data_IF_365602459332
#
_entry.id   IF_365602459332
#
_cell.length_a   1.000
_cell.length_b   1.000
_cell.length_c   1.000
_cell.angle_alpha   90.00
_cell.angle_beta   90.00
_cell.angle_gamma   90.00
#
_symmetry.space_group_name_H-M   'P 1'
#
loop_
_entity.id
_entity.type
_entity.pdbx_description
1 polymer ?
#
# COMPACT_ATOMS: atom_id res chain seq x y z
N UNK A 1 18.70 4.89 -18.00
CA UNK A 1 17.95 5.86 -17.61
C UNK A 1 17.46 5.10 -15.92
N UNK A 2 17.80 5.17 -14.89
CA UNK A 2 17.47 4.52 -13.48
C UNK A 2 15.39 4.86 -13.40
N UNK A 3 15.18 3.76 -13.05
CA UNK A 3 13.32 4.40 -12.85
C UNK A 3 13.13 5.17 -11.49
N UNK A 4 12.70 6.39 -11.99
CA UNK A 4 11.78 7.37 -10.88
C UNK A 4 11.37 6.70 -9.85
N UNK A 5 12.16 6.47 -8.74
CA UNK A 5 11.52 6.44 -7.49
C UNK A 5 9.66 6.46 -7.21
N UNK A 6 9.33 5.55 -6.74
CA UNK A 6 7.92 5.64 -6.67
C UNK A 6 7.20 5.66 -8.02
N UNK A 7 7.13 5.37 -8.80
CA UNK A 7 6.67 5.43 -10.57
C UNK A 7 6.87 3.75 -10.84
N UNK A 8 6.05 3.12 -10.82
CA UNK A 8 5.71 1.50 -10.76
C UNK A 8 7.80 0.73 -11.11
N UNK A 9 7.79 1.13 -10.03
CA UNK A 9 9.43 0.50 -9.88
C UNK A 9 9.36 -0.74 -9.33
N UNK A 10 9.78 -1.62 -10.31
CA UNK A 10 9.80 -2.96 -9.61
C UNK A 10 11.46 -3.25 -8.94
N UNK A 11 11.19 -3.82 -7.42
CA UNK A 11 12.07 -3.63 -6.31
C UNK A 11 12.21 -5.43 -5.92
N UNK A 12 13.15 -5.79 -5.50
CA UNK A 12 13.35 -7.38 -4.91
C UNK A 12 13.07 -7.05 -3.36
N UNK A 13 11.66 -7.81 -3.12
CA UNK A 13 11.60 -7.75 -1.92
C UNK A 13 11.63 -9.01 -1.35
N UNK A 14 12.13 -9.10 0.21
CA UNK A 14 12.68 -10.73 1.08
C UNK A 14 12.18 -11.98 0.90
N UNK A 15 12.49 -12.83 0.59
CA UNK A 15 12.30 -14.11 0.65
C UNK A 15 12.04 -14.65 -1.01
N UNK A 16 12.46 -14.00 -1.92
CA UNK A 16 12.68 -14.18 -3.50
C UNK A 16 11.47 -13.48 -3.58
N UNK A 17 10.49 -12.61 -3.42
CA UNK A 17 9.28 -12.07 -3.69
C UNK A 17 9.92 -10.46 -4.21
N UNK A 18 8.50 -10.00 -5.01
CA UNK A 18 8.76 -9.00 -5.84
C UNK A 18 7.84 -7.44 -4.69
N UNK A 19 8.59 -6.60 -5.36
CA UNK A 19 7.74 -6.00 -4.97
C UNK A 19 7.46 -4.54 -6.26
N UNK A 20 5.92 -3.61 -6.50
CA UNK A 20 6.04 -2.72 -7.02
C UNK A 20 5.76 -1.86 -6.53
N UNK A 21 6.85 -0.60 -6.73
CA UNK A 21 6.57 0.47 -5.72
C UNK A 21 5.85 1.83 -6.65
N UNK A 22 5.02 1.91 -6.65
CA UNK A 22 4.06 3.26 -7.30
C UNK A 22 3.25 4.01 -5.96
N UNK A 23 4.23 4.68 -5.36
CA UNK A 23 4.10 5.21 -3.61
C UNK A 23 4.19 6.58 -4.17
N UNK A 24 4.56 7.50 -5.00
CA UNK A 24 5.05 8.79 -4.86
C UNK A 24 3.25 9.17 -4.73
N UNK A 25 2.35 9.30 -6.04
CA UNK A 25 1.10 9.97 -5.93
C UNK A 25 -0.45 8.76 -6.46
N UNK A 26 -1.13 9.20 -6.31
CA UNK A 26 -2.28 8.50 -6.51
C UNK A 26 -3.35 9.51 -7.03
N UNK A 27 -4.13 8.87 -7.84
CA UNK A 27 -5.64 9.43 -8.75
C UNK A 27 -6.30 7.93 -9.27
N UNK A 28 -7.79 7.93 -9.22
CA UNK A 28 -8.77 7.24 -9.70
C UNK A 28 -7.63 6.00 -10.75
N UNK A 29 -7.60 6.74 -11.59
CA UNK A 29 -7.24 6.65 -12.83
C UNK A 29 -5.68 5.71 -12.62
N UNK A 30 -4.85 6.56 -12.15
CA UNK A 30 -3.61 5.70 -12.20
C UNK A 30 -3.82 4.51 -11.07
N UNK A 31 -4.67 4.80 -10.17
CA UNK A 31 -4.45 3.21 -9.55
C UNK A 31 -5.10 2.21 -9.76
N UNK A 32 -6.29 2.24 -11.29
CA UNK A 32 -7.20 2.00 -11.92
C UNK A 32 -5.87 1.05 -13.16
N UNK A 33 -4.93 1.78 -13.22
CA UNK A 33 -4.07 1.62 -14.04
C UNK A 33 -3.02 0.56 -13.67
N UNK A 34 -2.48 0.64 -12.54
CA UNK A 34 -1.59 -0.23 -11.34
C UNK A 34 -1.91 -1.27 -11.10
N UNK A 35 -3.18 -1.61 -11.07
CA UNK A 35 -4.01 -2.60 -10.67
C UNK A 35 -4.16 -3.63 -12.31
N UNK A 36 -4.60 -2.74 -13.27
CA UNK A 36 -4.64 -3.89 -14.79
C UNK A 36 -2.54 -3.92 -15.25
N UNK A 37 -1.96 -3.14 -14.39
CA UNK A 37 -0.56 -3.40 -14.91
C UNK A 37 -0.33 -4.97 -14.22
N UNK A 38 -0.78 -4.95 -12.65
CA UNK A 38 -0.69 -5.91 -12.10
C UNK A 38 -0.93 -7.32 -12.00
N UNK A 39 -2.73 -7.18 -12.51
CA UNK A 39 -3.29 -8.60 -13.24
C UNK A 39 -2.30 -8.68 -14.36
N UNK A 40 -2.09 -8.42 -15.31
CA UNK A 40 -1.22 -8.87 -16.87
C UNK A 40 0.40 -9.67 -16.41
N UNK A 41 0.80 -9.34 -14.82
CA UNK A 41 1.64 -9.88 -14.46
C UNK A 41 1.53 -12.04 -14.14
N UNK A 42 2.53 -12.92 -14.88
CA UNK A 42 2.35 -14.00 -14.44
C UNK A 42 3.50 -13.99 -13.26
N UNK A 43 2.37 -14.30 -11.95
CA UNK A 43 2.91 -14.72 -11.07
C UNK A 43 1.99 -15.58 -10.16
N UNK A 44 2.43 -16.72 -8.83
CA UNK A 44 1.74 -17.05 -8.02
C UNK A 44 1.18 -16.30 -7.44
N UNK A 45 1.28 -15.40 -6.96
CA UNK A 45 0.34 -14.55 -6.15
C UNK A 45 0.43 -12.76 -6.07
N UNK A 46 -0.79 -12.58 -5.98
CA UNK A 46 -0.75 -11.04 -6.24
C UNK A 46 -1.40 -10.44 -5.01
N UNK A 47 -0.31 -9.30 -4.27
CA UNK A 47 -1.23 -8.38 -3.03
C UNK A 47 -1.20 -6.79 -3.73
N UNK A 48 -2.68 -6.64 -3.63
CA UNK A 48 -2.47 -5.06 -3.81
C UNK A 48 -2.46 -4.32 -2.84
N UNK A 49 -1.88 -3.19 -2.25
CA UNK A 49 -1.51 -2.67 -1.23
C UNK A 49 -2.38 -0.99 -1.93
N UNK A 50 -3.37 -0.88 -1.59
CA UNK A 50 -3.74 0.89 -2.06
C UNK A 50 -4.47 1.69 -0.98
N UNK A 51 -3.54 2.96 -0.85
CA UNK A 51 -3.72 3.81 0.03
C UNK A 51 -4.82 5.28 0.24
N UNK A 52 -5.32 5.87 0.34
CA UNK A 52 -5.81 7.30 0.45
C UNK A 52 -6.17 7.25 -0.74
N UNK A 53 -6.73 8.00 -1.67
CA UNK A 53 -6.18 8.98 -2.84
C UNK A 53 -6.56 10.50 -2.15
N UNK A 54 -5.18 11.20 -2.09
CA UNK A 54 -5.85 12.68 -1.21
C UNK A 54 -6.32 13.56 -3.03
N UNK A 55 -7.10 14.74 -2.42
CA UNK A 55 -7.63 15.74 -2.92
C UNK A 55 -8.94 15.46 -3.70
N UNK A 56 -9.38 14.50 -3.70
CA UNK A 56 -11.43 13.76 -3.97
C UNK A 56 -11.96 14.68 -3.37
N UNK A 57 -11.78 15.19 -2.39
CA UNK A 57 -12.69 16.00 -1.61
C UNK A 57 -14.04 15.34 -1.07
N UNK A 58 -15.27 15.95 -1.51
CA UNK A 58 -16.62 15.72 -1.66
C UNK A 58 -16.80 14.42 -2.55
N UNK A 59 -16.15 13.91 -3.78
CA UNK A 59 -16.12 12.91 -4.62
C UNK A 59 -15.04 11.77 -4.09
N UNK A 60 -14.17 11.74 -2.66
CA UNK A 60 -13.75 10.62 -1.94
C UNK A 60 -14.74 9.65 -2.14
N UNK A 61 -16.10 9.40 -1.38
CA UNK A 61 -16.91 8.78 -1.08
C UNK A 61 -17.09 7.03 -2.53
N UNK A 62 -17.71 8.21 -3.45
CA UNK A 62 -17.71 7.49 -4.66
C UNK A 62 -17.04 6.84 -5.55
N UNK A 63 -15.90 7.82 -5.91
CA UNK A 63 -14.29 7.31 -6.47
C UNK A 63 -13.77 6.56 -5.59
N UNK A 64 -13.91 6.17 -4.79
CA UNK A 64 -12.89 5.28 -3.56
C UNK A 64 -13.36 3.88 -3.88
N UNK A 65 -15.16 4.48 -3.53
CA UNK A 65 -16.00 2.77 -3.80
C UNK A 65 -15.90 2.26 -5.40
N UNK A 66 -16.10 3.30 -6.45
CA UNK A 66 -15.79 3.01 -7.20
C UNK A 66 -14.10 1.98 -8.20
N UNK A 67 -13.49 2.57 -7.17
CA UNK A 67 -11.99 1.88 -7.26
C UNK A 67 -12.11 0.34 -6.62
N UNK A 68 -12.90 0.17 -5.76
CA UNK A 68 -13.05 -0.82 -4.96
C UNK A 68 -13.77 -1.82 -5.94
N UNK A 69 -15.13 -1.66 -6.51
CA UNK A 69 -15.80 -2.14 -7.39
C UNK A 69 -15.15 -3.05 -8.94
N UNK A 70 -14.02 -2.08 -9.20
CA UNK A 70 -13.10 -2.84 -10.28
C UNK A 70 -12.40 -3.63 -9.61
N UNK A 71 -11.92 -3.60 -8.55
CA UNK A 71 -10.79 -4.97 -7.64
C UNK A 71 -11.82 -6.54 -7.86
N UNK A 72 -10.93 -7.06 -9.00
CA UNK A 72 -11.29 -8.51 -9.50
C UNK A 72 -10.23 -9.67 -8.07
N UNK A 73 -11.50 -10.34 -7.78
CA UNK A 73 -11.25 -11.15 -6.84
C UNK A 73 -10.36 -12.74 -7.24
N UNK A 74 -10.28 -12.79 -8.47
CA UNK A 74 -9.96 -13.90 -9.40
C UNK A 74 -7.76 -13.42 -9.67
N UNK A 75 -8.12 -12.40 -9.62
CA UNK A 75 -6.87 -11.55 -9.87
C UNK A 75 -5.99 -11.71 -8.90
N UNK A 76 -6.37 -11.29 -7.53
CA UNK A 76 -5.61 -10.62 -6.31
C UNK A 76 -6.07 -11.90 -5.26
N UNK A 77 -5.11 -12.21 -4.97
CA UNK A 77 -5.36 -12.72 -3.20
C UNK A 77 -5.55 -11.81 -2.24
N UNK A 78 -4.82 -11.11 -2.33
CA UNK A 78 -4.89 -9.90 -1.27
C UNK A 78 -5.24 -8.04 -1.52
N UNK A 79 -6.55 -7.41 -1.56
CA UNK A 79 -6.38 -5.99 -0.99
C UNK A 79 -6.44 -5.64 0.01
N UNK A 80 -5.14 -4.81 0.27
CA UNK A 80 -4.55 -4.32 1.45
C UNK A 80 -4.79 -2.68 1.53
N UNK A 81 -5.63 -2.21 2.37
CA UNK A 81 -6.51 -0.74 2.38
C UNK A 81 -5.39 -0.10 3.78
N UNK A 82 -5.17 1.27 2.88
CA UNK A 82 -4.93 2.27 4.13
C UNK A 82 -5.25 3.72 4.57
N UNK A 83 -5.61 3.74 5.37
CA UNK A 83 -6.03 5.34 5.63
C UNK A 83 -7.58 5.39 5.22
N UNK A 84 -8.00 6.33 6.55
CA UNK A 84 -9.70 6.41 6.56
C UNK A 84 -10.45 6.17 5.02
N UNK A 85 -10.69 7.45 3.71
CA UNK A 85 -11.34 6.68 2.78
C UNK A 85 -10.92 5.81 2.14
N UNK A 86 -9.79 4.90 2.25
CA UNK A 86 -9.77 3.98 1.63
C UNK A 86 -10.31 2.72 2.30
N UNK A 87 -9.84 2.55 3.56
CA UNK A 87 -10.64 1.64 4.86
C UNK A 87 -12.39 2.13 4.75
N UNK A 88 -12.77 3.46 4.26
CA UNK A 88 -14.29 3.45 4.66
C UNK A 88 -15.31 3.09 3.61
N UNK A 89 -14.34 3.53 2.42
CA UNK A 89 -15.27 3.27 0.61
C UNK A 89 -14.38 2.40 -0.07
N UNK A 90 -13.48 1.87 -0.62
CA UNK A 90 -12.89 1.22 -1.45
C UNK A 90 -12.96 -0.09 -0.47
N UNK A 91 -12.32 -0.85 0.34
CA UNK A 91 -12.39 -1.48 1.35
C UNK A 91 -13.71 -2.76 1.24
N UNK A 92 -15.02 -1.95 1.60
CA UNK A 92 -16.16 -2.69 1.84
C UNK A 92 -16.56 -2.68 0.22
N UNK A 93 -16.75 -1.74 -0.80
CA UNK A 93 -17.02 -2.19 -2.12
C UNK A 93 -16.21 -2.95 -2.90
N UNK A 94 -14.94 -3.37 -2.64
CA UNK A 94 -14.08 -4.36 -3.13
C UNK A 94 -14.53 -5.93 -2.11
N UNK A 95 -14.98 -6.03 -0.59
CA UNK A 95 -15.29 -6.93 -0.07
C UNK A 95 -16.99 -7.23 -0.83
N UNK A 96 -17.53 -6.63 -1.03
CA UNK A 96 -19.26 -7.06 -2.13
C UNK A 96 -18.88 -7.61 -3.02
N UNK A 97 -17.19 -7.22 -3.92
CA UNK A 97 -17.34 -8.00 -4.99
C UNK A 97 -16.30 -9.54 -5.00
N UNK A 98 -16.05 -9.78 -3.76
CA UNK A 98 -16.22 -10.70 -3.43
C UNK A 98 -14.01 -10.85 -3.26
N UNK A 99 -13.41 -10.01 -3.22
CA UNK A 99 -12.26 -9.30 -2.81
C UNK A 99 -12.02 -10.24 -1.85
N UNK A 100 -10.86 -10.52 -1.02
CA UNK A 100 -10.40 -10.56 0.22
C UNK A 100 -9.42 -9.42 0.56
N UNK A 101 -9.68 -8.92 2.07
CA UNK A 101 -9.50 -7.38 2.17
C UNK A 101 -9.03 -7.66 3.63
N UNK A 102 -7.74 -6.33 3.63
CA UNK A 102 -7.37 -6.51 5.11
C UNK A 102 -7.17 -4.81 5.08
N UNK A 103 -7.95 -3.97 5.70
CA UNK A 103 -7.95 -3.19 6.03
C UNK A 103 -6.84 -2.75 7.52
N UNK A 104 -6.14 -1.93 7.09
CA UNK A 104 -4.74 -1.15 8.03
C UNK A 104 -4.53 0.26 8.29
N UNK A 105 -4.07 0.26 9.45
CA UNK A 105 -4.57 1.89 10.12
C UNK A 105 -3.26 2.22 9.83
N UNK A 106 -2.31 1.66 9.45
CA UNK A 106 -1.34 2.44 9.03
C UNK A 106 -0.40 1.91 7.98
N UNK A 107 0.63 2.24 7.32
CA UNK A 107 1.74 1.62 6.06
C UNK A 107 2.44 0.56 7.02
N UNK A 108 2.99 0.91 8.23
CA UNK A 108 3.88 0.07 9.01
C UNK A 108 3.20 -1.58 9.36
N UNK A 109 1.53 -1.22 9.73
CA UNK A 109 1.03 -2.78 9.29
C UNK A 109 0.72 -2.97 8.47
N UNK A 110 0.60 -2.02 7.32
CA UNK A 110 0.27 -2.59 6.16
C UNK A 110 1.54 -3.66 5.47
N UNK A 111 2.44 -2.69 5.58
CA UNK A 111 3.67 -3.89 5.27
C UNK A 111 4.03 -4.88 6.18
N UNK A 112 3.83 -4.81 7.16
CA UNK A 112 3.81 -6.24 8.12
C UNK A 112 2.77 -7.24 7.57
N UNK A 113 1.89 -7.15 7.64
CA UNK A 113 0.81 -8.03 7.02
C UNK A 113 1.34 -8.63 5.68
N UNK A 114 2.13 -7.45 4.75
CA UNK A 114 2.29 -8.31 3.41
C UNK A 114 3.49 -8.96 3.90
N UNK A 115 4.59 -8.93 4.20
CA UNK A 115 5.58 -9.62 5.03
C UNK A 115 4.80 -11.02 5.87
N UNK A 116 4.03 -10.87 6.01
CA UNK A 116 3.03 -12.23 6.42
C UNK A 116 2.74 -13.30 5.63
N UNK A 117 2.76 -12.40 4.54
CA UNK A 117 1.71 -13.39 3.13
C UNK A 117 1.88 -13.22 2.18
N UNK A 118 2.91 -12.50 1.50
CA UNK A 118 3.38 -12.50 0.88
C UNK A 118 4.30 -13.92 0.77
N UNK A 119 4.24 -14.97 -0.64
CA UNK A 119 4.77 -15.80 -0.56
C UNK A 119 6.05 -16.16 -1.91
N UNK A 120 7.33 -16.59 -1.66
CA UNK A 120 8.12 -16.67 -2.64
C UNK A 120 7.68 -16.70 -3.97
N UNK A 121 8.29 -16.08 -4.75
CA UNK A 121 8.15 -15.36 -6.32
C UNK A 121 6.81 -14.38 -7.04
N UNK A 122 6.19 -14.32 -5.78
CA UNK A 122 4.66 -13.53 -5.57
C UNK A 122 5.18 -11.99 -5.64
N UNK A 123 3.96 -10.76 -5.77
CA UNK A 123 4.02 -9.47 -6.21
C UNK A 123 3.05 -8.73 -5.11
N UNK A 124 3.70 -8.08 -4.97
CA UNK A 124 2.77 -7.05 -3.77
C UNK A 124 3.01 -5.19 -4.36
N UNK A 125 2.04 -4.98 -5.29
CA UNK A 125 1.85 -3.39 -5.13
C UNK A 125 1.89 -2.29 -4.23
N UNK A 126 2.46 -1.23 -4.62
CA UNK A 126 2.01 -0.41 -3.59
C UNK A 126 1.69 0.86 -4.01
N UNK A 127 0.62 1.17 -4.02
CA UNK A 127 0.15 2.57 -4.81
C UNK A 127 -0.95 3.38 -4.09
N UNK A 128 -0.67 4.69 -3.57
CA UNK A 128 -0.99 5.58 -2.49
C UNK A 128 -0.63 7.60 -2.83
N UNK A 129 -1.27 7.83 -2.17
CA UNK A 129 -0.68 9.63 -2.15
C UNK A 129 0.37 9.80 -1.10
N UNK A 130 0.67 10.52 -1.24
CA UNK A 130 1.74 10.96 -0.04
C UNK A 130 0.68 11.80 0.80
N UNK A 131 1.76 12.00 2.28
CA UNK A 131 0.47 13.08 3.14
C UNK A 131 -0.34 11.92 3.78
N UNK A 132 0.08 11.40 4.91
CA UNK A 132 -1.02 10.35 5.49
C UNK A 132 -1.26 9.22 5.47
N UNK A 133 -0.71 8.66 4.18
CA UNK A 133 -0.45 7.67 3.63
C UNK A 133 0.93 6.58 3.95
N UNK A 134 2.03 7.26 2.98
CA UNK A 134 3.32 6.66 3.01
C UNK A 134 3.93 5.41 2.82
N UNK A 135 3.08 4.81 1.61
CA UNK A 135 3.17 3.38 1.74
C UNK A 135 4.81 2.94 1.62
N UNK A 136 5.74 3.91 0.61
CA UNK A 136 7.40 3.52 0.53
C UNK A 136 7.26 3.12 2.26
N UNK A 137 7.07 3.23 3.29
CA UNK A 137 7.45 2.66 4.63
C UNK A 137 6.64 1.46 4.97
N UNK A 138 5.80 0.93 4.33
CA UNK A 138 5.50 -0.58 4.00
C UNK A 138 6.12 -1.40 3.20
N UNK A 139 6.96 -0.45 1.78
CA UNK A 139 7.69 -1.08 1.08
C UNK A 139 8.67 -1.22 2.15
N UNK A 140 9.16 -0.61 2.31
CA UNK A 140 10.55 -0.68 3.85
C UNK A 140 10.45 -2.29 4.14
N UNK A 141 9.62 -2.47 5.14
CA UNK A 141 9.29 -3.86 5.68
C UNK A 141 9.67 -5.22 4.88
N UNK A 142 9.26 -4.86 3.47
CA UNK A 142 9.23 -5.72 2.49
C UNK A 142 10.49 -5.98 1.18
N UNK A 143 11.66 -5.10 1.72
CA UNK A 143 12.82 -5.20 0.90
C UNK A 143 13.40 -6.04 1.35
N UNK A 144 14.27 -6.63 0.45
CA UNK A 144 15.09 -7.88 0.44
C UNK A 144 16.32 -7.50 1.05
N UNK A 145 16.78 -6.12 1.23
CA UNK A 145 18.23 -5.47 1.89
C UNK A 145 17.96 -3.71 2.42
N UNK A 146 18.38 -3.45 3.02
CA UNK A 146 18.06 -1.69 3.63
C UNK A 146 18.84 -1.07 2.37
N UNK A 147 20.13 -1.29 2.39
CA UNK A 147 20.67 -0.77 1.04
C UNK A 147 19.77 -0.07 0.27
N UNK A 148 18.66 -0.77 -0.12
CA UNK A 148 17.73 -0.49 -1.45
C UNK A 148 16.41 0.62 -1.05
N UNK A 149 16.59 1.06 0.35
CA UNK A 149 15.89 1.43 0.97
C UNK A 149 15.94 3.39 0.12
N UNK A 150 17.31 3.33 -0.08
CA UNK A 150 17.86 4.78 -1.01
C UNK A 150 17.20 4.86 -2.37
N UNK A 151 16.46 3.38 -2.93
CA UNK A 151 15.64 3.30 -3.87
C UNK A 151 14.56 4.52 -3.81
N UNK A 152 13.68 4.31 -2.76
CA UNK A 152 12.44 4.86 -2.15
C UNK A 152 12.42 6.00 -2.51
N UNK A 153 10.82 6.70 -2.91
CA UNK A 153 10.79 8.24 -2.35
C UNK A 153 10.51 8.60 -1.09
N UNK A 154 11.64 9.61 -0.78
CA UNK A 154 11.14 10.51 0.65
C UNK A 154 12.14 10.05 1.49
N UNK A 155 13.47 9.81 0.89
CA UNK A 155 14.13 9.25 2.04
C UNK A 155 14.82 10.54 2.59
N UNK A 156 15.21 11.63 2.23
CA UNK A 156 15.88 12.41 2.89
C UNK A 156 15.49 12.85 4.30
N UNK A 157 16.64 13.23 5.15
CA UNK A 157 16.12 13.38 6.52
C UNK A 157 14.55 14.21 6.90
N UNK A 158 14.75 15.38 6.23
CA UNK A 158 13.34 15.94 6.43
C UNK A 158 11.85 15.55 6.02
N UNK A 159 12.02 14.36 5.46
CA UNK A 159 10.82 13.49 4.89
C UNK A 159 10.91 12.53 6.02
N UNK A 160 12.06 11.90 6.36
CA UNK A 160 12.10 10.85 7.87
C UNK A 160 11.42 11.80 8.78
N UNK A 161 11.69 12.44 9.51
CA UNK A 161 11.31 13.53 10.41
C UNK A 161 9.99 13.37 9.97
N UNK A 162 9.29 13.94 9.51
CA UNK A 162 7.59 14.27 9.23
C UNK A 162 7.27 13.18 9.34
N UNK A 163 7.73 11.77 8.52
CA UNK A 163 7.17 10.27 8.99
C UNK A 163 6.91 9.77 10.14
N UNK A 164 8.60 10.15 10.53
CA UNK A 164 8.51 9.89 12.32
C UNK A 164 7.50 10.17 13.15
N UNK A 165 6.99 11.82 12.62
CA UNK A 165 5.71 12.45 13.40
C UNK A 165 4.91 12.36 13.19
N UNK A 166 4.69 11.11 12.20
CA UNK A 166 3.41 11.36 11.83
C UNK A 166 2.93 9.76 12.33
N UNK A 167 4.12 8.60 12.32
CA UNK A 167 3.88 7.30 12.64
C UNK A 167 4.31 7.44 14.20
N UNK A 168 4.42 8.21 14.80
CA UNK A 168 4.07 8.33 16.68
C UNK A 168 2.95 8.17 16.94
N UNK A 169 2.04 8.82 16.50
CA UNK A 169 0.57 8.59 16.86
C UNK A 169 0.06 7.31 16.71
N UNK A 170 0.54 5.98 16.12
CA UNK A 170 -0.06 4.67 16.16
C UNK A 170 0.67 4.12 17.36
N UNK A 171 1.72 4.63 17.50
CA UNK A 171 2.52 4.08 19.04
C UNK A 171 2.02 4.26 20.10
N UNK A 172 1.62 4.71 20.39
CA UNK A 172 0.84 5.77 21.67
C UNK A 172 -0.49 5.01 21.80
N UNK A 173 -1.37 4.45 21.00
CA UNK A 173 -2.51 3.96 20.96
C UNK A 173 -2.16 2.62 21.16
N UNK A 174 -1.14 1.83 21.00
CA UNK A 174 -0.74 0.38 21.67
C UNK A 174 -0.55 0.33 23.16
N UNK A 175 0.37 1.57 23.93
CA UNK A 175 0.42 1.28 25.44
C UNK A 175 -1.15 1.89 25.76
N UNK A 176 -1.88 2.40 25.12
CA UNK A 176 -2.96 2.60 26.16
C UNK A 176 -4.22 1.15 26.19
N UNK A 177 -4.04 0.24 25.29
CA UNK A 177 -4.58 -0.81 25.10
C UNK A 177 -3.65 -1.90 26.07
N UNK A 178 -2.61 -2.06 26.53
CA UNK A 178 -1.84 -2.98 27.14
C UNK A 178 -2.30 -2.27 28.84
N UNK A 179 -2.66 -1.39 28.89
CA UNK A 179 -2.99 -0.75 30.22
C UNK A 179 -4.17 -0.77 30.97
N UNK A 180 -5.42 -1.65 30.02
CA UNK A 180 -6.46 -1.73 30.16
C UNK A 180 -6.67 -3.41 30.52
N UNK A 181 -5.96 -4.18 30.49
CA UNK A 181 -6.21 -5.82 30.80
C UNK A 181 -5.20 -6.09 32.35
#
# INVERSE_FOLDING_TARGET
MDPLPGRMQLLRGANKTWLIDDSYSASPLTAMSALQTLYSIQTPQRIAVIGNINGLRSKAPTKMAELGEICNPAEIDWLVTVGDKANQFLAPAAKRKGCQVKQCRDAIEAGGFVRSKLHPEGIALFKGSSGGVWLEEAIKVNLHSIDDEKKLVRQAPEWLKRKDAFFSRFQTNNAKIKNKQ
#
